data_IF_974027068071
#
_entry.id   IF_974027068071
#
_cell.length_a   1.000
_cell.length_b   1.000
_cell.length_c   1.000
_cell.angle_alpha   90.00
_cell.angle_beta   90.00
_cell.angle_gamma   90.00
#
_symmetry.space_group_name_H-M   'P 1'
#
loop_
_entity.id
_entity.type
_entity.pdbx_description
1 polymer ?
#
# COMPACT_ATOMS: atom_id res chain seq x y z
N UNK A 1 -0.01 -14.44 -10.82
CA UNK A 1 -1.29 -14.01 -9.94
C UNK A 1 -1.14 -12.85 -9.24
N UNK A 2 -1.96 -11.41 -9.51
CA UNK A 2 -1.40 -10.25 -9.33
C UNK A 2 -1.56 -10.40 -7.17
N UNK A 3 -0.26 -9.75 -6.59
CA UNK A 3 -1.46 -9.52 -4.99
C UNK A 3 -1.87 -8.51 -5.10
N UNK A 4 -3.15 -8.36 -5.06
CA UNK A 4 -4.08 -7.06 -5.22
C UNK A 4 -4.50 -7.37 -3.09
N UNK A 5 -4.11 -6.34 -2.83
CA UNK A 5 -4.17 -5.82 -1.13
C UNK A 5 -5.50 -5.45 -1.46
N UNK A 6 -6.36 -6.20 -0.32
CA UNK A 6 -7.65 -5.83 0.16
C UNK A 6 -7.76 -5.33 1.19
N UNK A 7 -8.58 -4.70 1.67
CA UNK A 7 -8.42 -4.46 3.29
C UNK A 7 -9.14 -5.29 4.00
N UNK A 8 -8.84 -5.85 4.91
CA UNK A 8 -9.51 -6.94 5.57
C UNK A 8 -10.72 -5.97 6.01
N UNK A 9 -10.96 -5.07 6.57
CA UNK A 9 -11.58 -4.52 7.52
C UNK A 9 -13.36 -4.14 6.38
N UNK A 10 -13.06 -3.54 5.44
CA UNK A 10 -13.89 -3.40 4.46
C UNK A 10 -14.31 -4.10 3.11
N UNK A 11 -12.84 -4.81 3.07
CA UNK A 11 -12.77 -5.61 1.81
C UNK A 11 -12.43 -4.84 0.47
N UNK A 12 -12.25 -3.65 0.53
CA UNK A 12 -11.72 -2.56 -0.61
C UNK A 12 -10.38 -2.67 -0.99
N UNK A 13 -10.22 -2.76 -2.25
CA UNK A 13 -8.85 -2.59 -2.90
C UNK A 13 -8.45 -1.51 -3.20
N UNK A 14 -9.16 -0.27 -2.37
CA UNK A 14 -8.35 1.09 -2.72
C UNK A 14 -7.51 1.36 -1.28
N UNK A 15 -6.13 0.87 -1.37
CA UNK A 15 -4.90 0.99 -0.32
C UNK A 15 -4.15 2.37 -0.80
N UNK A 16 -4.36 3.45 0.07
CA UNK A 16 -3.55 5.10 0.17
C UNK A 16 -2.40 4.51 0.93
N UNK A 17 -1.55 5.64 0.81
CA UNK A 17 -0.13 6.19 1.60
C UNK A 17 -0.54 6.34 3.12
N UNK A 18 -0.38 5.82 4.16
CA UNK A 18 -0.50 6.57 5.45
C UNK A 18 -0.55 7.74 5.67
N UNK A 19 0.80 8.81 4.99
CA UNK A 19 1.07 9.88 4.94
C UNK A 19 0.16 10.97 4.27
N UNK A 20 0.04 11.30 3.01
CA UNK A 20 -0.91 11.75 2.18
C UNK A 20 -1.73 11.22 1.57
N UNK A 21 -2.13 10.01 2.22
CA UNK A 21 -3.52 9.65 1.00
C UNK A 21 -3.64 9.00 -0.24
N UNK A 22 -2.21 9.86 -0.86
CA UNK A 22 -1.19 9.21 -1.85
C UNK A 22 -1.47 7.76 -2.94
N UNK A 23 -1.62 7.77 -3.47
CA UNK A 23 -1.72 6.36 -4.72
C UNK A 23 -0.27 5.45 -4.10
N UNK A 24 -0.44 4.31 -3.89
CA UNK A 24 0.59 3.41 -3.52
C UNK A 24 1.23 2.44 -5.19
N UNK A 25 2.23 2.38 -5.45
CA UNK A 25 2.25 2.15 -6.72
C UNK A 25 3.51 0.50 -5.81
N UNK A 26 3.44 -0.11 -6.33
CA UNK A 26 4.52 -1.44 -6.45
C UNK A 26 5.09 -1.55 -7.57
N UNK A 27 6.35 -1.47 -6.66
CA UNK A 27 8.30 -1.80 -7.51
C UNK A 27 8.77 -2.70 -6.99
N UNK A 28 9.69 -3.27 -7.86
CA UNK A 28 10.63 -4.30 -7.47
C UNK A 28 11.52 -3.01 -7.22
N UNK A 29 12.26 -3.13 -5.92
CA UNK A 29 13.58 -2.74 -5.51
C UNK A 29 14.62 -3.23 -5.68
N UNK A 30 15.46 -2.53 -6.36
CA UNK A 30 17.09 -3.44 -6.76
C UNK A 30 17.76 -4.64 -6.44
N UNK A 31 17.44 -4.63 -4.82
CA UNK A 31 17.58 -6.02 -4.43
C UNK A 31 16.56 -7.30 -4.29
N UNK A 32 15.65 -7.18 -5.28
CA UNK A 32 14.33 -8.23 -5.09
C UNK A 32 13.80 -8.08 -4.11
N UNK A 33 13.53 -7.32 -3.46
CA UNK A 33 12.20 -6.83 -2.34
C UNK A 33 10.91 -6.46 -3.40
N UNK A 34 9.75 -7.10 -3.19
CA UNK A 34 8.52 -6.16 -3.24
C UNK A 34 8.32 -5.37 -2.38
N UNK A 35 8.06 -3.91 -2.86
CA UNK A 35 7.85 -2.82 -2.02
C UNK A 35 6.71 -2.29 -2.37
N UNK A 36 6.19 -1.43 -1.27
CA UNK A 36 5.19 -0.26 -2.20
C UNK A 36 5.89 1.22 -1.72
N UNK A 37 5.68 2.27 -2.70
CA UNK A 37 6.13 3.16 -2.55
C UNK A 37 4.55 4.58 -2.83
N UNK A 38 4.88 5.43 -2.29
CA UNK A 38 3.94 6.38 -2.72
C UNK A 38 4.50 7.25 -4.25
N UNK A 39 3.54 7.22 -4.72
CA UNK A 39 3.98 8.56 -5.96
C UNK A 39 3.46 9.90 -5.72
N UNK A 40 3.07 10.53 -4.77
CA UNK A 40 2.71 11.48 -4.49
C UNK A 40 3.93 11.90 -3.60
N UNK A 41 3.62 11.69 -2.73
CA UNK A 41 4.83 12.00 -1.40
C UNK A 41 6.13 10.91 -1.39
N UNK A 42 6.40 10.36 -2.03
CA UNK A 42 8.17 9.57 -2.46
C UNK A 42 8.26 8.52 -1.41
N UNK A 43 7.32 8.43 -0.60
CA UNK A 43 7.19 7.60 1.56
C UNK A 43 7.67 5.96 0.47
N UNK A 44 8.49 5.42 0.71
CA UNK A 44 8.18 3.97 0.63
C UNK A 44 7.53 3.54 2.27
N UNK A 45 6.66 2.79 1.35
CA UNK A 45 5.69 1.52 2.49
C UNK A 45 5.95 0.61 2.96
N UNK A 46 6.43 0.36 3.75
CA UNK A 46 6.83 -1.00 4.08
C UNK A 46 6.21 -1.72 5.40
N UNK A 47 5.04 -2.79 5.36
CA UNK A 47 4.58 -3.46 6.56
C UNK A 47 3.19 -3.03 6.78
N UNK A 48 2.87 -1.67 6.17
CA UNK A 48 1.44 -1.40 6.17
C UNK A 48 1.00 -0.20 5.54
N UNK A 49 -0.17 -0.43 5.02
CA UNK A 49 -0.72 1.37 4.56
C UNK A 49 -2.41 1.48 4.60
N UNK A 50 -3.19 2.03 4.69
CA UNK A 50 -4.16 2.43 4.98
C UNK A 50 -5.50 2.36 3.76
N UNK A 51 -6.72 2.26 3.61
CA UNK A 51 -7.42 2.04 3.35
C UNK A 51 -8.29 3.39 3.05
N UNK A 52 -7.82 3.81 1.25
CA UNK A 52 -8.51 4.89 1.23
C UNK A 52 -10.39 5.03 0.90
N UNK A 53 -11.02 3.92 1.22
CA UNK A 53 -12.54 3.34 1.50
C UNK A 53 -12.61 4.32 3.22
N UNK A 54 -12.52 2.98 3.46
CA UNK A 54 -12.47 2.60 5.12
C UNK A 54 -12.01 3.40 6.41
N UNK A 55 -10.55 4.26 5.97
CA UNK A 55 -9.58 4.74 6.68
C UNK A 55 -8.67 3.72 7.51
N UNK A 56 -8.85 2.48 7.26
CA UNK A 56 -8.56 1.55 8.32
C UNK A 56 -7.31 0.75 7.84
N UNK A 57 -6.06 0.59 8.71
CA UNK A 57 -4.39 0.10 8.32
C UNK A 57 -4.49 -1.25 8.15
N UNK A 58 -4.27 -1.46 6.88
CA UNK A 58 -3.90 -2.71 6.27
C UNK A 58 -2.59 -3.52 6.65
N UNK A 59 -2.05 -3.84 7.30
CA UNK A 59 -0.84 -4.55 7.77
C UNK A 59 -1.03 -5.64 6.85
N UNK A 60 0.50 -6.16 6.82
CA UNK A 60 1.16 -6.91 5.45
C UNK A 60 1.01 -6.84 4.04
N UNK A 61 1.44 -5.21 4.22
CA UNK A 61 1.93 -5.13 2.70
C UNK A 61 3.43 -5.22 2.56
N UNK A 62 3.84 -6.64 2.08
CA UNK A 62 5.08 -7.28 1.55
C UNK A 62 5.46 -7.85 0.39
#
# INVERSE_FOLDING_TARGET
>A
MGLKMKCPNCGSEKIVCPKCGGMLVSGTTAMGCVGFRCKDCGMAVRGYAICGECGAEVLGVR
#
